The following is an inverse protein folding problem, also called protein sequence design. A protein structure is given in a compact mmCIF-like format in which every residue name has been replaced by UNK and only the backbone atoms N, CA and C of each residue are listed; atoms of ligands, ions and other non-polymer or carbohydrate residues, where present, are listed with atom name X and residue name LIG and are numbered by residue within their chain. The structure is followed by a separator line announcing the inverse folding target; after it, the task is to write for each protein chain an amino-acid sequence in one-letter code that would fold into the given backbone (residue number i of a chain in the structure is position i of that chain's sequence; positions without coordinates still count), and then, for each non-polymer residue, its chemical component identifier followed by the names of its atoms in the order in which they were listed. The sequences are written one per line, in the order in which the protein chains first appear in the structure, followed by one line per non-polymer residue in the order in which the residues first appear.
data_IF_407716995646
#
_entry.id   IF_407716995646
#
_cell.length_a   1.000
_cell.length_b   1.000
_cell.length_c   1.000
_cell.angle_alpha   90.00
_cell.angle_beta   90.00
_cell.angle_gamma   90.00
#
_symmetry.space_group_name_H-M   'P 1'
#
loop_
_entity.id
_entity.type
_entity.pdbx_description
1 polymer ?
#
# COMPACT_ATOMS: atom_id res chain seq x y z
N UNK A 1 -1.08 12.52 -2.89
CA UNK A 1 -1.52 10.64 -3.34
C UNK A 1 -2.90 10.40 -2.40
N UNK A 2 -2.38 10.12 -1.09
CA UNK A 2 -3.91 9.59 0.25
C UNK A 2 -4.18 10.78 0.33
N UNK A 3 -3.81 12.01 0.95
CA UNK A 3 -4.50 12.90 1.55
C UNK A 3 -5.07 13.73 0.51
N UNK A 4 -4.51 13.36 -1.25
CA UNK A 4 -5.41 14.38 -2.08
C UNK A 4 -6.39 13.72 -2.81
N UNK A 5 -6.86 12.06 -2.49
CA UNK A 5 -7.57 11.10 -3.52
C UNK A 5 -8.79 11.44 -2.57
N UNK A 6 -9.20 12.25 -1.61
CA UNK A 6 -10.76 12.37 -1.24
C UNK A 6 -10.87 10.98 -0.44
N UNK A 7 -10.66 9.96 -0.67
CA UNK A 7 -11.06 8.72 -0.16
C UNK A 7 -11.44 9.01 1.49
N UNK A 8 -12.59 8.64 1.99
CA UNK A 8 -13.28 8.63 3.22
C UNK A 8 -13.27 6.99 3.71
N UNK A 9 -12.01 7.01 4.08
CA UNK A 9 -11.80 5.40 4.62
C UNK A 9 -12.56 5.64 6.23
N UNK A 10 -13.57 4.58 6.40
CA UNK A 10 -13.92 4.45 7.24
C UNK A 10 -14.00 4.72 8.62
N UNK A 11 -14.08 5.44 9.90
CA UNK A 11 -12.76 5.20 11.11
C UNK A 11 -12.77 3.29 11.52
N UNK A 12 -13.52 2.76 11.47
CA UNK A 12 -14.19 1.40 11.39
C UNK A 12 -13.27 0.56 11.23
N UNK A 13 -12.43 0.88 9.85
CA UNK A 13 -12.06 0.18 8.86
C UNK A 13 -10.38 0.28 9.21
N UNK A 14 -9.85 -0.67 9.79
CA UNK A 14 -8.13 -0.85 10.18
C UNK A 14 -7.60 -1.22 9.04
N UNK A 15 -6.52 0.56 8.63
CA UNK A 15 -5.52 0.12 8.11
C UNK A 15 -4.08 -0.08 7.73
N UNK A 16 -3.77 -1.20 6.91
CA UNK A 16 -2.33 -1.51 6.92
C UNK A 16 -1.86 -0.85 6.06
N UNK A 17 -0.80 0.02 6.71
CA UNK A 17 0.06 0.38 5.57
C UNK A 17 1.45 0.20 5.68
N UNK A 18 2.49 0.48 4.68
CA UNK A 18 3.44 0.80 4.76
C UNK A 18 4.36 1.67 5.76
N UNK A 19 5.57 1.99 5.95
CA UNK A 19 6.18 2.22 6.65
C UNK A 19 5.91 4.22 5.59
N UNK A 20 6.26 4.02 4.55
CA UNK A 20 6.32 5.16 4.07
C UNK A 20 4.74 5.71 4.05
N UNK A 21 3.66 5.41 4.68
CA UNK A 21 2.91 6.07 5.17
C UNK A 21 2.85 6.79 6.92
N UNK A 22 4.26 6.95 7.11
CA UNK A 22 4.36 7.79 8.52
C UNK A 22 3.91 9.07 8.52
N UNK A 23 2.59 9.01 9.79
CA UNK A 23 1.90 9.87 10.17
C UNK A 23 -0.16 9.96 9.91
N UNK A 24 0.23 8.40 9.04
CA UNK A 24 -1.70 8.89 8.74
C UNK A 24 -2.24 8.55 9.95
N UNK A 25 -1.79 7.93 10.99
CA UNK A 25 -3.16 7.84 11.90
C UNK A 25 -2.86 9.22 12.48
N UNK A 26 -3.02 10.44 11.84
CA UNK A 26 -3.29 12.18 11.80
C UNK A 26 -4.37 12.13 11.48
N UNK A 27 -4.63 11.35 9.96
CA UNK A 27 -5.55 11.52 9.28
C UNK A 27 -6.80 10.30 9.42
N UNK A 28 -5.85 9.21 9.75
CA UNK A 28 -7.10 7.64 10.12
C UNK A 28 -6.39 7.34 11.01
N UNK A 29 -6.65 7.36 12.54
CA UNK A 29 -6.76 6.42 13.64
C UNK A 29 -6.50 5.19 13.93
N UNK A 30 -7.63 4.43 13.51
CA UNK A 30 -7.37 3.14 13.26
C UNK A 30 -6.21 2.42 12.31
N UNK A 31 -4.90 2.96 11.98
CA UNK A 31 -3.99 2.21 10.94
C UNK A 31 -3.22 1.78 11.49
N UNK A 32 -2.12 0.83 11.32
CA UNK A 32 -1.25 -0.09 11.82
C UNK A 32 0.27 0.37 11.00
N UNK A 33 0.85 0.52 10.92
CA UNK A 33 2.09 0.67 10.48
C UNK A 33 3.32 -0.23 10.93
N UNK A 34 4.05 -0.52 10.17
CA UNK A 34 5.49 -1.24 10.98
C UNK A 34 6.41 0.03 11.82
N UNK A 35 6.93 -0.89 12.82
CA UNK A 35 7.51 -0.10 13.57
C UNK A 35 8.79 -0.03 13.24
N UNK A 36 9.44 1.62 12.38
CA UNK A 36 10.44 1.72 12.18
C UNK A 36 11.60 1.89 13.19
N UNK A 37 13.03 1.75 12.81
CA UNK A 37 14.33 1.65 13.63
C UNK A 37 14.61 2.93 13.64
N UNK A 38 14.49 3.32 15.27
CA UNK A 38 15.15 4.79 15.38
C UNK A 38 17.10 4.90 15.26
N UNK A 39 17.92 5.91 14.91
CA UNK A 39 19.21 6.22 14.70
C UNK A 39 19.90 5.40 16.12
N UNK A 40 20.40 4.67 15.87
CA UNK A 40 21.01 4.02 16.95
C UNK A 40 20.43 3.04 18.03
N UNK A 41 19.36 2.61 17.68
CA UNK A 41 18.35 1.75 18.15
C UNK A 41 18.21 0.31 17.48
N UNK A 42 18.26 -0.85 18.13
CA UNK A 42 17.81 -1.94 17.75
C UNK A 42 16.33 -2.31 18.13
N UNK A 43 15.62 -3.25 16.84
CA UNK A 43 13.92 -3.72 17.20
C UNK A 43 14.72 -4.58 18.47
N UNK A 44 13.54 -4.23 19.43
CA UNK A 44 13.04 -5.15 20.24
C UNK A 44 12.77 -6.49 19.78
N UNK A 45 12.45 -8.26 20.35
CA UNK A 45 12.34 -9.08 19.60
C UNK A 45 10.76 -8.87 19.28
N UNK A 46 9.95 -8.68 19.95
CA UNK A 46 8.48 -8.19 20.32
C UNK A 46 8.44 -6.94 18.50
N UNK A 47 9.39 -6.08 18.69
CA UNK A 47 8.72 -5.27 17.35
C UNK A 47 8.62 -5.82 16.47
N UNK A 48 9.64 -6.86 16.24
CA UNK A 48 10.27 -7.66 15.19
C UNK A 48 9.21 -8.68 14.70
N UNK A 49 8.87 -8.91 15.68
CA UNK A 49 7.52 -10.23 15.63
C UNK A 49 6.29 -9.28 15.55
N UNK A 50 6.01 -8.41 15.83
CA UNK A 50 4.96 -7.55 15.19
C UNK A 50 5.21 -7.15 13.55
N UNK A 51 6.25 -6.62 13.97
CA UNK A 51 6.41 -6.22 11.80
C UNK A 51 6.41 -7.60 11.06
N UNK A 52 6.82 -8.86 11.58
CA UNK A 52 6.60 -9.54 10.98
C UNK A 52 4.93 -10.49 10.72
N UNK A 53 4.29 -10.14 11.62
CA UNK A 53 3.36 -10.44 11.56
C UNK A 53 2.18 -10.09 10.70
N UNK A 54 2.62 -7.78 10.60
CA UNK A 54 2.39 -7.04 9.87
C UNK A 54 2.39 -7.46 8.53
N UNK A 55 3.81 -7.69 8.25
CA UNK A 55 4.10 -8.16 6.81
C UNK A 55 3.64 -9.14 6.44
N UNK A 56 2.77 -10.73 6.79
CA UNK A 56 2.42 -11.67 6.86
C UNK A 56 1.31 -11.05 6.48
N UNK A 57 0.50 -9.99 6.96
CA UNK A 57 -0.90 -9.70 6.56
C UNK A 57 -0.96 -8.92 4.91
N UNK A 58 0.21 -7.81 4.66
CA UNK A 58 0.40 -7.32 3.78
C UNK A 58 0.92 -8.02 2.21
N UNK A 59 1.16 -9.55 2.49
CA UNK A 59 1.84 -10.48 1.35
C UNK A 59 0.21 -10.61 -0.04
N UNK A 60 -0.55 -10.41 1.11
CA UNK A 60 -2.17 -10.17 -0.55
C UNK A 60 -1.63 -9.12 -1.22
N UNK A 61 -1.37 -7.64 -0.54
CA UNK A 61 -1.41 -6.65 -1.40
C UNK A 61 0.32 -6.43 -2.44
N UNK A 62 0.75 -7.41 -1.71
CA UNK A 62 2.32 -7.43 -2.45
C UNK A 62 1.93 -7.96 -4.02
N UNK A 63 1.06 -9.15 -3.43
CA UNK A 63 0.94 -10.34 -4.44
C UNK A 63 0.51 -9.44 -5.84
N UNK A 64 -0.66 -8.94 -5.63
CA UNK A 64 -1.51 -7.85 -6.30
C UNK A 64 -0.85 -6.99 -7.35
N UNK A 65 0.43 -5.86 -6.19
CA UNK A 65 0.91 -5.14 -6.84
C UNK A 65 2.21 -6.12 -7.78
N UNK A 66 2.26 -6.72 -7.38
CA UNK A 66 3.41 -8.16 -8.22
C UNK A 66 2.79 -8.76 -9.54
N UNK A 67 1.53 -8.62 -9.41
CA UNK A 67 0.83 -8.78 -10.62
C UNK A 67 0.77 -7.48 -11.77
N UNK A 68 0.57 -6.60 -11.01
CA UNK A 68 0.24 -5.44 -11.87
C UNK A 68 1.25 -4.70 -12.44
N UNK A 69 2.58 -5.08 -12.20
CA UNK A 69 4.00 -4.87 -12.24
C UNK A 69 4.14 -5.76 -13.54
N UNK A 70 3.58 -6.32 -13.62
CA UNK A 70 4.12 -7.69 -15.17
C UNK A 70 3.49 -6.57 -16.48
N UNK A 71 2.55 -6.11 -16.14
CA UNK A 71 2.23 -4.99 -17.25
C UNK A 71 3.05 -4.05 -17.35
N UNK A 72 3.62 -3.44 -18.37
CA UNK A 72 4.52 -2.61 -18.89
C UNK A 72 4.22 -1.29 -18.98
N UNK A 73 3.26 -0.74 -19.12
CA UNK A 73 2.44 0.72 -18.71
C UNK A 73 2.44 0.96 -17.15
N UNK A 74 3.01 -0.06 -16.20
CA UNK A 74 3.07 -0.05 -14.63
C UNK A 74 4.42 -0.15 -14.47
N UNK A 75 5.14 -0.84 -15.20
CA UNK A 75 6.97 -1.28 -14.66
C UNK A 75 7.64 -0.48 -15.32
N UNK A 76 7.15 0.30 -16.44
CA UNK A 76 8.15 0.86 -17.50
C UNK A 76 7.83 2.43 -17.35
N UNK A 77 8.84 3.36 -17.71
CA UNK A 77 8.30 4.65 -17.61
C UNK A 77 7.58 4.99 -18.91
N UNK A 78 5.79 5.32 -18.11
CA UNK A 78 5.00 5.73 -19.00
C UNK A 78 4.80 7.28 -19.88
N UNK A 79 5.30 6.57 -21.68
CA UNK A 79 5.46 7.99 -22.06
C UNK A 79 4.34 8.79 -22.41
N UNK A 80 3.23 7.62 -22.56
CA UNK A 80 2.07 8.34 -23.25
C UNK A 80 1.34 9.23 -22.73
N UNK A 81 0.20 10.09 -23.35
CA UNK A 81 -0.72 11.20 -22.44
C UNK A 81 -1.07 10.46 -21.25
N UNK A 82 -1.51 11.06 -19.97
CA UNK A 82 -1.60 10.87 -19.11
C UNK A 82 -3.14 10.71 -19.14
N UNK A 83 -3.65 11.72 -19.64
CA UNK A 83 -5.36 12.11 -19.24
C UNK A 83 -5.94 10.56 -19.25
N UNK A 84 -5.67 9.28 -19.97
CA UNK A 84 -6.21 8.10 -20.04
C UNK A 84 -5.77 6.73 -19.24
N UNK A 85 -4.79 7.38 -18.31
CA UNK A 85 -3.68 6.42 -17.49
C UNK A 85 -4.73 5.89 -16.51
N UNK A 86 -5.23 6.65 -15.78
CA UNK A 86 -6.81 6.17 -14.59
C UNK A 86 -7.15 4.93 -15.02
N UNK A 87 -8.07 5.55 -16.14
CA UNK A 87 -8.52 3.93 -17.22
C UNK A 87 -8.27 2.90 -17.47
N UNK A 88 -6.73 2.69 -17.95
CA UNK A 88 -5.75 1.57 -17.88
C UNK A 88 -6.06 1.32 -17.38
N UNK A 89 -5.50 1.75 -16.04
CA UNK A 89 -4.69 1.24 -14.53
C UNK A 89 -5.97 0.65 -13.84
N UNK A 90 -7.14 1.50 -14.02
CA UNK A 90 -8.34 0.61 -13.51
C UNK A 90 -8.92 -0.39 -14.13
N UNK A 91 -8.81 -0.59 -15.55
CA UNK A 91 -8.98 -1.60 -16.62
C UNK A 91 -8.14 -2.96 -16.21
N UNK A 92 -6.77 -2.54 -15.92
CA UNK A 92 -6.10 -4.00 -15.36
C UNK A 92 -6.21 -4.29 -13.89
N UNK A 93 -6.61 -3.31 -13.34
CA UNK A 93 -7.10 -3.47 -11.64
C UNK A 93 -8.23 -4.73 -11.85
N UNK A 94 -9.74 -4.11 -12.49
CA UNK A 94 -10.46 -4.88 -12.67
C UNK A 94 -10.63 -5.92 -13.25
N UNK A 95 -9.86 -6.17 -14.36
CA UNK A 95 -9.54 -7.47 -14.60
C UNK A 95 -8.77 -8.86 -13.72
N UNK A 96 -7.73 -7.78 -12.79
CA UNK A 96 -7.16 -8.61 -11.97
C UNK A 96 -8.31 -9.34 -10.91
N UNK A 97 -9.32 -8.55 -10.61
CA UNK A 97 -9.84 -8.29 -9.49
C UNK A 97 -11.40 -9.47 -9.71
N UNK A 98 -11.71 -9.73 -11.32
CA UNK A 98 -12.65 -10.84 -11.85
C UNK A 98 -12.04 -12.07 -11.94
N UNK A 99 -10.75 -12.30 -11.59
CA UNK A 99 -9.73 -13.27 -11.69
C UNK A 99 -9.87 -14.07 -10.66
N UNK A 100 -10.03 -13.43 -9.48
CA UNK A 100 -9.68 -13.78 -8.15
C UNK A 100 -11.43 -14.32 -7.58
#
# INVERSE_FOLDING_TARGET
MFKESGLLLRPEVKMLADTGYQGIQKIHANSTIPIKRKRNEVLTKEQKTFNHKLSSKRVVVENVIGFLKRFRIISDRYRNRRRRFGLRFNLIAGFHNYEI
#
